data_IF_890308445760
#
_entry.id   IF_890308445760
#
_cell.length_a   1.000
_cell.length_b   1.000
_cell.length_c   1.000
_cell.angle_alpha   90.00
_cell.angle_beta   90.00
_cell.angle_gamma   90.00
#
_symmetry.space_group_name_H-M   'P 1'
#
loop_
_entity.id
_entity.type
_entity.pdbx_description
1 polymer ?
#
# COMPACT_ATOMS: atom_id res chain seq x y z
N UNK A 1 15.69 13.26 -11.31
CA UNK A 1 14.56 12.79 -10.78
C UNK A 1 14.64 11.75 -9.59
N UNK A 2 14.32 12.12 -8.25
CA UNK A 2 14.43 11.55 -7.15
C UNK A 2 13.35 10.16 -6.89
N UNK A 3 13.97 8.85 -6.68
CA UNK A 3 12.88 8.05 -6.53
C UNK A 3 12.58 8.24 -5.24
N UNK A 4 11.10 7.91 -6.10
CA UNK A 4 10.05 7.70 -3.81
C UNK A 4 9.90 6.09 -4.00
N UNK A 5 10.31 6.76 -2.05
CA UNK A 5 9.88 5.04 -1.70
C UNK A 5 8.50 5.23 -0.64
N UNK A 6 8.04 3.95 -0.86
CA UNK A 6 7.13 3.77 0.14
C UNK A 6 6.78 2.73 0.49
N UNK A 7 6.34 2.44 1.97
CA UNK A 7 5.83 1.20 2.44
C UNK A 7 4.07 1.43 2.30
N UNK A 8 3.93 -0.13 2.78
CA UNK A 8 2.28 0.05 2.67
C UNK A 8 2.03 -1.34 3.48
N UNK A 9 1.25 -1.37 4.52
CA UNK A 9 1.01 -2.85 5.32
C UNK A 9 -0.38 -2.94 5.23
N UNK A 10 -1.07 -4.32 5.21
CA UNK A 10 -1.77 -4.71 5.69
C UNK A 10 -2.01 -5.48 7.23
N UNK A 11 -2.88 -5.24 8.13
CA UNK A 11 -2.94 -6.16 8.90
C UNK A 11 -3.96 -7.57 8.68
N UNK A 12 -3.73 -8.40 8.89
CA UNK A 12 -4.30 -9.79 8.06
C UNK A 12 -4.65 -10.58 9.45
N UNK A 13 -5.96 -11.03 9.79
CA UNK A 13 -6.38 -11.91 10.37
C UNK A 13 -7.10 -13.00 9.89
N UNK A 14 -7.15 -14.33 9.92
CA UNK A 14 -8.56 -14.91 9.36
C UNK A 14 -8.18 -14.58 8.01
N UNK A 15 -9.71 -14.37 7.83
CA UNK A 15 -10.59 -14.30 6.46
C UNK A 15 -10.14 -12.44 6.68
N UNK A 16 -9.72 -11.45 6.97
CA UNK A 16 -10.03 -10.25 7.21
C UNK A 16 -8.78 -9.42 7.34
N UNK A 17 -9.02 -8.69 6.64
CA UNK A 17 -7.85 -7.69 5.71
C UNK A 17 -8.09 -6.26 6.78
N UNK A 18 -7.26 -5.82 7.23
CA UNK A 18 -7.74 -3.81 7.16
C UNK A 18 -7.07 -3.14 6.09
N UNK A 19 -8.29 -2.11 6.06
CA UNK A 19 -7.57 -1.53 5.24
C UNK A 19 -8.06 0.21 5.77
N UNK A 20 -7.79 1.43 5.41
CA UNK A 20 -7.56 2.40 5.98
C UNK A 20 -8.22 3.57 4.86
N UNK A 21 -9.34 3.81 4.67
CA UNK A 21 -9.54 5.49 4.11
C UNK A 21 -9.05 6.77 4.64
N UNK A 22 -7.89 6.99 3.51
CA UNK A 22 -7.19 8.52 3.38
C UNK A 22 -8.20 9.52 3.79
N UNK A 23 -8.11 10.41 4.54
CA UNK A 23 -8.90 11.15 4.78
C UNK A 23 -8.47 12.85 3.66
N UNK A 24 -6.80 12.66 3.86
CA UNK A 24 -6.59 13.95 3.11
C UNK A 24 -5.60 13.63 2.26
N UNK A 25 -4.99 14.98 1.49
CA UNK A 25 -3.26 14.63 0.61
C UNK A 25 -3.90 13.95 -0.17
N UNK A 26 -2.75 13.26 -1.14
CA UNK A 26 -2.57 12.20 -2.00
C UNK A 26 -3.52 11.04 -2.06
N UNK A 27 -4.19 10.58 -2.61
CA UNK A 27 -5.42 9.47 -2.51
C UNK A 27 -6.33 9.32 -1.39
N UNK A 28 -6.96 11.13 -0.95
CA UNK A 28 -7.65 11.17 -0.17
C UNK A 28 -8.97 10.26 -1.12
N UNK A 29 -10.23 9.60 0.26
CA UNK A 29 -11.13 9.44 -0.32
C UNK A 29 -11.25 8.11 -0.83
N UNK A 30 -9.66 7.28 -1.09
CA UNK A 30 -9.98 5.84 -0.78
C UNK A 30 -9.41 4.90 0.15
N UNK A 31 -9.45 3.61 -0.18
CA UNK A 31 -9.40 2.68 1.08
C UNK A 31 -7.99 2.40 0.22
N UNK A 32 -6.99 1.61 1.20
CA UNK A 32 -5.41 1.34 1.20
C UNK A 32 -5.01 0.82 2.11
N UNK A 33 -4.06 -0.12 2.16
CA UNK A 33 -2.93 -0.10 3.18
C UNK A 33 -2.87 1.20 4.26
N UNK A 34 -2.05 0.88 5.09
CA UNK A 34 -1.20 2.04 5.60
C UNK A 34 0.10 2.06 5.65
N UNK A 35 0.52 3.01 5.64
CA UNK A 35 2.24 3.50 4.97
C UNK A 35 1.82 4.50 4.52
N UNK A 36 3.53 5.10 4.16
CA UNK A 36 4.15 6.02 3.60
C UNK A 36 5.38 6.36 2.83
N UNK A 37 5.61 7.45 2.58
CA UNK A 37 7.35 8.04 2.40
C UNK A 37 8.37 7.39 3.56
N UNK A 38 9.31 7.13 3.11
CA UNK A 38 10.38 6.74 3.64
C UNK A 38 11.14 8.23 4.03
N UNK A 39 11.56 8.42 4.99
CA UNK A 39 12.17 9.87 5.53
C UNK A 39 14.06 9.38 5.19
N UNK A 40 14.34 10.47 5.09
CA UNK A 40 16.12 10.78 5.24
C UNK A 40 16.53 9.51 6.01
N UNK A 41 17.44 8.96 5.80
CA UNK A 41 17.87 7.61 6.81
C UNK A 41 17.44 6.89 7.35
N UNK A 42 15.93 6.78 6.76
CA UNK A 42 15.23 5.40 7.38
C UNK A 42 15.41 4.32 6.65
N UNK A 43 15.51 3.05 7.11
CA UNK A 43 15.28 1.76 6.33
C UNK A 43 14.02 1.83 6.23
N UNK A 44 13.43 0.63 5.20
CA UNK A 44 11.90 0.61 4.91
C UNK A 44 11.59 -0.17 5.97
N UNK A 45 11.56 -0.91 6.92
CA UNK A 45 11.28 -1.55 8.21
C UNK A 45 10.97 -0.37 9.04
N UNK A 46 12.23 0.42 9.24
CA UNK A 46 12.04 1.85 9.96
C UNK A 46 10.67 2.52 10.03
N UNK A 47 10.43 2.85 8.54
CA UNK A 47 9.30 4.03 7.78
C UNK A 47 7.80 3.14 8.19
N UNK A 48 8.21 1.64 7.78
CA UNK A 48 7.02 0.66 8.17
C UNK A 48 6.32 1.07 9.49
N UNK A 49 7.09 0.74 10.45
CA UNK A 49 6.61 0.84 11.66
C UNK A 49 6.27 2.02 12.52
N UNK A 50 7.27 3.19 11.82
CA UNK A 50 6.64 4.94 11.79
C UNK A 50 5.56 4.94 11.34
N UNK A 51 5.41 4.62 10.45
CA UNK A 51 3.74 5.25 9.27
C UNK A 51 2.95 4.35 10.46
N UNK A 52 3.04 2.78 10.46
CA UNK A 52 1.94 2.44 10.89
C UNK A 52 1.52 2.88 12.56
N UNK A 53 2.27 3.48 13.19
CA UNK A 53 2.37 4.06 14.36
C UNK A 53 1.87 5.41 14.25
N UNK A 54 1.87 6.26 13.42
CA UNK A 54 1.21 7.56 13.16
C UNK A 54 0.25 6.83 12.89
N UNK A 55 -0.43 6.47 11.80
CA UNK A 55 -1.15 6.57 11.27
C UNK A 55 -2.42 5.67 11.74
N UNK A 56 -2.28 4.74 12.40
CA UNK A 56 -3.40 3.73 13.07
C UNK A 56 -2.99 3.04 14.51
N UNK A 57 -1.75 4.09 15.23
CA UNK A 57 -1.63 3.54 16.50
C UNK A 57 -0.98 1.86 16.72
N UNK A 58 -0.57 1.10 15.65
CA UNK A 58 -0.61 -0.11 15.79
C UNK A 58 1.29 -0.15 15.39
N UNK A 59 1.76 -1.21 16.59
CA UNK A 59 3.05 -1.40 15.90
C UNK A 59 3.35 -2.86 15.64
N UNK A 60 4.04 -3.03 13.90
CA UNK A 60 3.64 -4.05 13.56
C UNK A 60 4.99 -5.41 14.85
N UNK A 61 4.86 -6.16 14.64
CA UNK A 61 5.35 -7.14 15.42
C UNK A 61 5.97 -8.45 14.26
N UNK A 62 4.84 -9.23 13.61
CA UNK A 62 5.16 -10.38 12.27
C UNK A 62 4.64 -9.75 11.30
N UNK A 63 5.77 -9.24 10.39
CA UNK A 63 5.26 -8.96 9.19
C UNK A 63 5.96 -9.76 8.56
N UNK A 64 5.48 -9.57 6.78
CA UNK A 64 6.40 -10.33 5.47
C UNK A 64 6.49 -9.57 4.37
N UNK A 65 7.21 -9.02 3.73
CA UNK A 65 7.37 -8.59 2.52
C UNK A 65 6.25 -9.46 1.10
N UNK A 66 5.43 -9.03 0.84
CA UNK A 66 4.78 -9.80 0.40
C UNK A 66 4.68 -9.34 -1.75
N UNK A 67 5.01 -7.67 -1.81
CA UNK A 67 5.33 -7.33 -3.27
C UNK A 67 6.02 -6.15 -2.89
N UNK A 68 6.77 -5.97 -4.36
CA UNK A 68 7.19 -4.77 -5.10
C UNK A 68 6.89 -4.65 -5.78
N UNK A 69 5.95 -2.81 -5.72
CA UNK A 69 5.24 -2.70 -6.41
C UNK A 69 6.19 -1.07 -7.41
N UNK A 70 6.11 -1.03 -8.58
CA UNK A 70 7.04 0.07 -9.31
C UNK A 70 5.92 0.71 -10.11
N UNK A 71 5.41 2.13 -9.67
CA UNK A 71 4.58 2.63 -10.24
C UNK A 71 4.96 3.99 -11.29
N UNK A 72 4.48 4.04 -12.77
CA UNK A 72 4.56 5.09 -13.36
C UNK A 72 3.65 5.99 -13.50
N UNK A 73 3.79 7.23 -13.39
CA UNK A 73 2.83 8.21 -13.79
C UNK A 73 3.53 9.76 -14.33
N UNK A 74 2.50 10.26 -14.45
CA UNK A 74 2.39 11.74 -14.57
C UNK A 74 1.77 13.05 -14.05
N UNK A 75 1.91 13.80 -13.73
CA UNK A 75 1.60 15.15 -13.15
C UNK A 75 0.91 15.61 -13.82
N UNK A 76 -0.73 15.96 -13.66
CA UNK A 76 -2.01 16.45 -14.38
C UNK A 76 -1.79 17.92 -14.87
N UNK A 77 -1.06 18.52 -14.49
CA UNK A 77 -0.77 20.08 -14.35
C UNK A 77 0.24 20.24 -15.22
N UNK A 78 1.58 19.40 -15.10
CA UNK A 78 3.12 19.60 -15.40
C UNK A 78 3.15 18.87 -16.26
N UNK A 79 2.81 17.84 -16.92
CA UNK A 79 2.48 16.72 -17.58
C UNK A 79 4.22 15.86 -17.35
N UNK A 80 5.12 16.51 -16.37
CA UNK A 80 6.34 15.33 -15.84
C UNK A 80 5.72 14.16 -15.42
N UNK A 81 6.60 13.59 -15.94
CA UNK A 81 6.80 11.97 -15.40
C UNK A 81 7.18 11.73 -13.94
N UNK A 82 6.24 11.15 -12.96
CA UNK A 82 6.74 10.55 -11.70
C UNK A 82 7.09 8.82 -11.75
N UNK A 83 7.90 8.29 -10.80
CA UNK A 83 7.94 7.12 -10.36
C UNK A 83 8.29 6.85 -8.95
N UNK A 84 7.49 5.81 -8.43
CA UNK A 84 7.53 5.24 -7.24
C UNK A 84 7.76 4.01 -6.69
N UNK A 85 8.25 3.76 -5.89
CA UNK A 85 8.55 2.02 -5.68
C UNK A 85 7.88 2.10 -4.37
N UNK A 86 7.13 0.88 -4.03
CA UNK A 86 6.07 0.57 -2.85
C UNK A 86 6.41 -0.59 -2.56
N UNK A 87 6.50 -0.95 -1.08
CA UNK A 87 7.47 -1.98 -0.70
C UNK A 87 5.90 -2.52 0.49
N UNK A 88 4.71 -3.88 -0.13
CA UNK A 88 3.98 -3.86 0.38
C UNK A 88 3.99 -5.22 1.45
N UNK A 89 3.35 -5.21 2.83
CA UNK A 89 3.71 -6.07 3.47
C UNK A 89 2.76 -6.62 4.33
N UNK A 90 2.32 -7.77 4.56
CA UNK A 90 1.01 -8.29 5.55
C UNK A 90 1.64 -8.26 6.59
N UNK A 91 0.95 -8.16 7.80
CA UNK A 91 1.03 -8.32 9.24
C UNK A 91 0.29 -9.35 9.93
N UNK A 92 0.48 -9.85 10.83
CA UNK A 92 0.02 -11.19 11.30
C UNK A 92 -0.06 -10.73 12.47
N UNK A 93 0.61 -10.15 12.96
CA UNK A 93 1.26 -10.13 14.61
C UNK A 93 0.94 -8.43 14.79
N UNK A 94 0.49 -7.73 15.74
CA UNK A 94 1.16 -6.79 16.23
C UNK A 94 0.86 -6.18 17.46
N UNK A 95 1.14 -4.66 18.30
CA UNK A 95 0.91 -4.64 19.52
C UNK A 95 -0.21 -3.15 19.23
N UNK A 96 -1.24 -3.31 19.85
CA UNK A 96 -2.09 -1.64 20.01
C UNK A 96 -3.16 -2.39 19.31
N UNK A 97 -4.36 -1.43 19.17
CA UNK A 97 -5.68 -1.22 18.64
C UNK A 97 -5.71 -0.46 17.39
N UNK A 98 -6.34 -0.80 16.10
CA UNK A 98 -6.15 0.27 14.82
C UNK A 98 -7.10 1.18 15.42
N UNK A 99 -6.72 2.68 15.57
CA UNK A 99 -7.68 3.15 15.71
C UNK A 99 -7.55 4.27 15.37
N UNK A 100 -8.72 5.50 14.68
CA UNK A 100 -8.93 6.54 13.88
C UNK A 100 -7.47 7.36 14.15
N UNK A 101 -7.10 8.27 12.98
CA UNK A 101 -6.11 9.00 13.36
C UNK A 101 -7.03 10.54 12.35
N UNK A 102 -6.33 11.74 12.52
CA UNK A 102 -6.60 12.74 11.69
C UNK A 102 -6.55 12.51 10.39
N UNK A 103 -5.89 11.57 10.01
CA UNK A 103 -4.85 11.27 8.51
C UNK A 103 -6.29 9.63 8.22
N UNK A 104 -6.35 9.31 8.79
CA UNK A 104 -6.49 7.63 8.35
C UNK A 104 -7.70 7.37 9.50
N UNK A 105 -8.46 6.43 8.55
CA UNK A 105 -10.08 5.74 9.05
C UNK A 105 -9.35 4.14 8.93
N UNK A 106 -9.29 3.65 9.82
CA UNK A 106 -8.96 2.23 9.79
C UNK A 106 -10.68 1.28 9.87
N UNK A 107 -10.67 0.41 8.91
CA UNK A 107 -11.95 -0.81 9.05
C UNK A 107 -11.40 -2.19 8.76
N UNK A 108 -11.98 -3.05 9.42
CA UNK A 108 -11.70 -4.39 8.58
C UNK A 108 -12.85 -4.59 7.63
N UNK A 109 -12.14 -5.89 6.36
CA UNK A 109 -13.34 -5.77 5.09
C UNK A 109 -12.55 -7.56 5.05
N UNK A 110 -13.47 -8.58 5.02
CA UNK A 110 -13.13 -9.79 4.45
C UNK A 110 -12.86 -9.96 3.27
N UNK A 111 -11.90 -10.87 3.14
CA UNK A 111 -10.69 -11.02 1.85
C UNK A 111 -11.63 -11.00 0.51
N UNK A 112 -13.12 -11.74 0.47
CA UNK A 112 -14.43 -11.61 -0.41
C UNK A 112 -14.74 -9.88 -0.68
N UNK A 113 -14.87 -9.28 0.28
CA UNK A 113 -15.52 -8.31 0.06
C UNK A 113 -14.60 -6.74 0.18
N UNK A 114 -13.40 -7.21 -0.53
CA UNK A 114 -12.64 -5.80 -0.48
C UNK A 114 -12.80 -5.10 -1.69
N UNK A 115 -13.21 -3.27 -1.17
CA UNK A 115 -14.18 -2.54 -1.91
C UNK A 115 -13.09 -1.74 -2.93
N UNK A 116 -12.67 -2.89 -4.00
CA UNK A 116 -11.70 -2.41 -4.89
C UNK A 116 -12.38 -1.38 -5.86
N UNK A 117 -13.32 -0.98 -5.80
CA UNK A 117 -13.91 0.38 -6.71
C UNK A 117 -13.65 1.52 -5.82
N UNK A 118 -13.42 1.56 -4.94
CA UNK A 118 -13.40 2.81 -4.20
C UNK A 118 -11.76 2.89 -3.48
N UNK A 119 -10.99 2.02 -4.26
CA UNK A 119 -9.22 2.04 -4.09
C UNK A 119 -8.59 2.23 -5.51
N UNK A 120 -7.17 2.29 -5.29
CA UNK A 120 -6.64 2.66 -6.51
C UNK A 120 -6.65 1.31 -7.85
N UNK A 121 -6.62 1.69 -9.08
CA UNK A 121 -7.35 0.69 -9.93
C UNK A 121 -6.43 -0.55 -10.20
N UNK A 122 -4.91 -0.15 -9.47
CA UNK A 122 -4.07 -1.47 -9.51
C UNK A 122 -4.27 -2.51 -8.29
N UNK A 123 -4.95 -1.85 -7.28
CA UNK A 123 -5.19 -2.90 -6.37
C UNK A 123 -5.89 -4.62 -6.63
N UNK A 124 -6.76 -3.90 -7.24
CA UNK A 124 -7.38 -5.25 -7.91
C UNK A 124 -6.86 -6.58 -8.84
N UNK A 125 -5.75 -6.22 -9.24
CA UNK A 125 -4.63 -6.36 -10.37
C UNK A 125 -3.77 -7.12 -8.98
N UNK A 126 -3.12 -6.93 -8.33
CA UNK A 126 -2.33 -7.58 -7.25
C UNK A 126 -2.75 -8.01 -6.38
N UNK A 127 -3.30 -7.45 -5.46
CA UNK A 127 -4.01 -7.47 -3.97
C UNK A 127 -4.49 -9.13 -3.90
N UNK A 128 -5.45 -9.20 -4.72
CA UNK A 128 -5.46 -10.86 -4.62
C UNK A 128 -4.94 -11.88 -4.84
N UNK A 129 -3.73 -11.67 -5.68
CA UNK A 129 -2.80 -12.77 -5.85
C UNK A 129 -1.91 -13.05 -4.42
N UNK A 130 -1.94 -11.55 -3.82
CA UNK A 130 -0.72 -11.78 -2.26
C UNK A 130 -1.55 -12.56 -1.15
N UNK A 131 -3.07 -12.20 -1.57
CA UNK A 131 -3.95 -12.59 -0.38
C UNK A 131 -3.95 -14.33 -0.30
N UNK A 132 -3.76 -14.66 -1.50
CA UNK A 132 -3.49 -16.36 -1.91
C UNK A 132 -2.26 -16.50 -1.79
N UNK A 133 -1.29 -15.98 -1.12
CA UNK A 133 -0.24 -16.45 -0.63
C UNK A 133 1.23 -16.23 -1.53
N UNK A 134 0.57 -15.49 -2.67
CA UNK A 134 1.98 -15.18 -3.43
C UNK A 134 2.76 -14.54 -3.37
N UNK A 135 4.10 -14.30 -3.36
CA UNK A 135 4.69 -12.67 -3.48
C UNK A 135 5.12 -12.66 -5.06
N UNK A 136 4.98 -11.13 -5.41
CA UNK A 136 5.27 -10.65 -6.58
C UNK A 136 5.78 -9.47 -6.61
N UNK A 137 6.36 -9.36 -8.23
CA UNK A 137 7.05 -8.10 -8.77
C UNK A 137 5.95 -7.52 -9.29
N UNK A 138 5.75 -6.03 -9.58
CA UNK A 138 4.80 -5.61 -10.55
C UNK A 138 5.08 -4.67 -10.89
N UNK A 139 4.52 -3.80 -12.50
CA UNK A 139 4.54 -2.28 -13.11
C UNK A 139 3.45 -1.90 -13.26
N UNK A 140 3.35 -0.84 -12.92
CA UNK A 140 1.72 0.17 -13.33
C UNK A 140 1.81 1.03 -13.96
N UNK A 141 1.33 1.53 -14.31
CA UNK A 141 1.10 2.43 -15.43
C UNK A 141 0.65 3.39 -15.58
N UNK A 142 0.08 4.36 -14.81
CA UNK A 142 -1.03 5.89 -14.70
C UNK A 142 -0.73 7.01 -16.00
N UNK A 143 -2.01 7.18 -15.87
CA UNK A 143 -1.96 8.42 -17.30
C UNK A 143 -2.07 9.48 -16.24
N UNK A 144 -2.36 11.35 -16.82
CA UNK A 144 -2.42 12.21 -16.11
C UNK A 144 -3.79 12.41 -15.12
N UNK A 145 -4.74 11.52 -15.69
CA UNK A 145 -5.96 11.37 -15.06
C UNK A 145 -5.89 10.00 -13.64
N UNK A 146 -4.77 9.48 -13.73
CA UNK A 146 -4.38 8.69 -12.40
C UNK A 146 -5.03 7.30 -12.94
N UNK A 147 -5.94 7.30 -14.08
CA UNK A 147 -5.97 6.14 -14.53
C UNK A 147 -5.18 4.78 -14.99
N UNK A 148 -5.42 3.49 -14.72
CA UNK A 148 -4.40 2.79 -15.35
C UNK A 148 -4.45 2.34 -16.40
N UNK A 149 -3.29 2.68 -17.60
CA UNK A 149 -3.25 2.05 -18.98
C UNK A 149 -2.50 0.91 -19.09
N UNK A 150 -1.21 0.22 -18.42
CA UNK A 150 -1.20 -1.10 -18.56
C UNK A 150 -0.43 -1.42 -17.39
N UNK A 151 0.14 -2.96 -17.43
CA UNK A 151 0.95 -3.32 -16.15
C UNK A 151 1.71 -4.45 -16.33
N UNK A 152 2.19 -5.05 -15.90
CA UNK A 152 3.07 -6.24 -15.89
C UNK A 152 2.91 -6.99 -14.08
N UNK A 153 2.40 -8.29 -13.74
CA UNK A 153 2.58 -8.53 -12.98
C UNK A 153 3.24 -9.82 -12.84
N UNK A 154 4.44 -10.11 -11.95
CA UNK A 154 5.15 -11.74 -12.16
C UNK A 154 5.57 -12.05 -10.75
N UNK A 155 5.16 -13.86 -10.58
CA UNK A 155 4.96 -13.98 -9.57
C UNK A 155 6.78 -14.93 -9.09
N UNK A 156 6.89 -14.10 -7.69
CA UNK A 156 8.67 -14.27 -7.44
C UNK A 156 8.77 -15.23 -5.95
N UNK A 157 10.19 -16.31 -6.24
CA UNK A 157 9.91 -17.12 -5.34
C UNK A 157 10.54 -16.58 -3.89
N UNK A 158 11.66 -15.67 -4.43
CA UNK A 158 12.02 -14.87 -3.44
C UNK A 158 12.75 -13.44 -3.77
N UNK A 159 13.04 -12.89 -3.20
CA UNK A 159 13.66 -10.97 -2.88
C UNK A 159 14.93 -11.23 -3.64
#
# INVERSE_FOLDING_TARGET
MSDIRRTLLFLHEGDNILLAMKKRGFGANRWNGVGGKLEAGETIEQALIRETQEEIFVTPIDYVKVAELDFYGKDPETNEPWQMFVYAYLCTKWEGEPTESEEMKPEWYKKNSIPYVDMWQDDEHWLPQVLEGKKIQATFYFDEKDDLKSYDIKEVMQW
#
